data_IF_371435009148
#
_entry.id   IF_371435009148
#
_cell.length_a   1.000
_cell.length_b   1.000
_cell.length_c   1.000
_cell.angle_alpha   90.00
_cell.angle_beta   90.00
_cell.angle_gamma   90.00
#
_symmetry.space_group_name_H-M   'P 1'
#
loop_
_entity.id
_entity.type
_entity.pdbx_description
1 polymer ?
#
# COMPACT_ATOMS: atom_id res chain seq x y z
N UNK A 1 8.89 17.57 8.88
CA UNK A 1 8.24 17.14 7.48
C UNK A 1 9.33 17.96 6.34
N UNK A 2 9.77 17.16 5.43
CA UNK A 2 10.30 17.86 4.62
C UNK A 2 9.76 18.58 3.37
N UNK A 3 10.16 19.49 2.62
CA UNK A 3 9.31 19.73 1.72
C UNK A 3 8.88 19.11 0.81
N UNK A 4 10.07 17.92 -0.09
CA UNK A 4 9.56 16.79 -0.80
C UNK A 4 8.59 16.16 -0.39
N UNK A 5 8.08 15.78 0.87
CA UNK A 5 7.06 14.84 1.88
C UNK A 5 5.84 15.44 1.56
N UNK A 6 5.80 16.98 1.16
CA UNK A 6 4.85 18.30 1.13
C UNK A 6 3.97 17.89 -0.25
N UNK A 7 5.68 18.15 -1.24
CA UNK A 7 4.98 17.93 -2.80
C UNK A 7 4.62 17.05 -3.37
N UNK A 8 4.90 15.57 -2.84
CA UNK A 8 4.75 14.17 -2.86
C UNK A 8 3.06 13.96 -2.33
N UNK A 9 2.80 14.92 -1.42
CA UNK A 9 1.29 15.06 -1.11
C UNK A 9 0.61 15.72 -1.87
N UNK A 10 0.95 16.72 -2.43
CA UNK A 10 0.37 17.69 -3.36
C UNK A 10 0.15 16.70 -4.94
N UNK A 11 1.48 16.24 -5.22
CA UNK A 11 1.47 15.34 -5.99
C UNK A 11 -0.05 14.39 -6.26
N UNK A 12 -0.58 14.00 -5.17
CA UNK A 12 -1.47 13.17 -5.18
C UNK A 12 -3.20 13.92 -5.44
N UNK A 13 -3.33 14.83 -5.25
CA UNK A 13 -4.30 15.49 -5.88
C UNK A 13 -4.04 16.43 -6.94
N UNK A 14 -3.23 16.54 -7.54
CA UNK A 14 -3.28 17.11 -8.87
C UNK A 14 -3.84 16.69 -9.53
N UNK A 15 -4.68 17.39 -10.76
CA UNK A 15 -5.41 17.15 -11.49
C UNK A 15 -4.63 16.68 -12.90
N UNK A 16 -4.87 15.24 -13.43
CA UNK A 16 -3.59 14.86 -14.50
C UNK A 16 -4.38 15.66 -15.70
N UNK A 17 -3.11 15.85 -16.12
CA UNK A 17 -3.18 15.97 -18.10
C UNK A 17 -4.01 14.63 -18.66
N UNK A 18 -4.78 15.28 -19.48
CA UNK A 18 -5.52 14.55 -20.30
C UNK A 18 -4.33 13.51 -20.92
N UNK A 19 -4.74 12.66 -20.63
CA UNK A 19 -3.83 11.27 -20.91
C UNK A 19 -4.74 10.30 -22.19
N UNK A 20 -4.02 9.44 -23.02
CA UNK A 20 -5.05 8.75 -24.36
C UNK A 20 -5.19 7.09 -23.42
N UNK A 21 -6.28 6.43 -24.14
CA UNK A 21 -6.60 5.49 -23.46
C UNK A 21 -5.37 4.77 -22.82
N UNK A 22 -6.16 4.77 -21.50
CA UNK A 22 -4.80 4.16 -20.33
C UNK A 22 -5.09 2.41 -20.96
N UNK A 23 -4.08 1.55 -20.30
CA UNK A 23 -4.30 0.05 -19.77
C UNK A 23 -5.14 0.00 -19.31
N UNK A 24 -6.45 -0.92 -19.01
CA UNK A 24 -7.34 -1.13 -18.57
C UNK A 24 -6.74 -1.78 -16.97
N UNK A 25 -6.72 -0.53 -16.21
CA UNK A 25 -6.23 -0.52 -14.83
C UNK A 25 -7.56 -1.51 -14.07
N UNK A 26 -6.86 -2.78 -14.14
CA UNK A 26 -7.93 -3.48 -13.32
C UNK A 26 -7.48 -3.34 -11.44
N UNK A 27 -8.70 -3.37 -10.98
CA UNK A 27 -8.76 -3.58 -9.22
C UNK A 27 -7.45 -3.96 -8.40
N UNK A 28 -7.18 -5.17 -9.00
CA UNK A 28 -6.46 -5.70 -8.47
C UNK A 28 -4.66 -5.16 -8.70
N UNK A 29 -4.65 -4.66 -9.71
CA UNK A 29 -3.61 -3.37 -10.20
C UNK A 29 -3.52 -2.48 -9.33
N UNK A 30 -4.84 -1.70 -9.59
CA UNK A 30 -4.31 -0.38 -8.61
C UNK A 30 -4.27 -0.82 -7.22
N UNK A 31 -4.62 -2.04 -6.11
CA UNK A 31 -3.91 -1.72 -5.22
C UNK A 31 -2.63 -2.52 -5.08
N UNK A 32 -1.93 -3.22 -5.67
CA UNK A 32 -0.76 -3.36 -5.79
C UNK A 32 -0.20 -2.12 -6.07
N UNK A 33 -0.28 -1.22 -7.31
CA UNK A 33 0.61 -0.12 -7.36
C UNK A 33 -0.16 0.99 -5.52
N UNK A 34 -0.80 0.78 -4.87
CA UNK A 34 -1.06 1.71 -3.73
C UNK A 34 -0.35 0.67 -3.00
N UNK A 35 0.54 -0.68 -2.40
CA UNK A 35 1.25 -1.44 -2.21
C UNK A 35 2.28 -0.63 -1.80
N UNK A 36 2.93 -0.91 -3.29
CA UNK A 36 4.14 -0.44 -3.59
C UNK A 36 4.11 1.34 -3.38
N UNK A 37 3.02 2.45 -3.65
CA UNK A 37 3.37 3.46 -3.56
C UNK A 37 3.47 3.69 -1.46
N UNK A 38 2.89 3.00 -0.69
CA UNK A 38 2.93 2.74 0.46
C UNK A 38 4.64 2.33 0.73
N UNK A 39 5.19 1.82 0.37
CA UNK A 39 6.37 0.76 0.76
C UNK A 39 7.15 2.20 0.34
N UNK A 40 6.88 3.08 -0.45
CA UNK A 40 8.16 4.11 -1.21
C UNK A 40 7.83 5.47 -0.39
N UNK A 41 7.04 5.49 0.38
CA UNK A 41 6.09 6.71 1.36
C UNK A 41 7.47 7.77 2.02
N UNK A 42 8.79 6.18 2.62
CA UNK A 42 9.71 7.01 3.24
C UNK A 42 11.30 6.85 2.62
N UNK A 43 11.47 6.99 1.34
CA UNK A 43 12.18 6.50 0.26
C UNK A 43 12.92 5.64 0.47
N UNK A 44 12.87 4.50 1.23
CA UNK A 44 13.57 3.43 1.18
C UNK A 44 12.89 1.95 1.13
N UNK A 45 13.15 2.14 -0.43
CA UNK A 45 12.45 1.24 -1.11
C UNK A 45 13.18 0.16 -0.76
N UNK A 46 13.00 -1.10 -0.20
CA UNK A 46 14.12 -2.10 0.06
C UNK A 46 13.41 -3.78 -0.21
N UNK A 47 14.59 -4.32 0.16
CA UNK A 47 13.86 -5.99 -0.42
C UNK A 47 12.90 -6.55 0.78
N UNK A 48 12.83 -5.93 2.19
CA UNK A 48 11.70 -6.68 2.92
C UNK A 48 10.82 -5.83 2.83
N UNK A 49 9.87 -4.85 2.12
CA UNK A 49 8.90 -3.92 1.61
C UNK A 49 8.64 -5.03 0.20
N UNK A 50 9.62 -5.29 -0.46
CA UNK A 50 9.01 -6.34 -1.98
C UNK A 50 8.79 -7.28 -1.35
N UNK A 51 9.33 -8.02 -0.21
CA UNK A 51 8.90 -9.23 0.37
C UNK A 51 7.40 -9.38 0.70
N UNK A 52 7.22 -8.34 1.65
CA UNK A 52 6.04 -7.94 2.23
C UNK A 52 4.98 -7.56 1.21
N UNK A 53 4.91 -6.91 0.01
CA UNK A 53 4.09 -6.91 -0.73
C UNK A 53 4.27 -8.42 -2.02
N UNK A 54 5.18 -9.07 -1.82
CA UNK A 54 4.97 -9.95 -2.92
C UNK A 54 3.79 -11.13 -2.09
N UNK A 55 3.91 -11.10 -0.64
CA UNK A 55 3.06 -12.01 0.12
C UNK A 55 1.93 -11.46 0.54
N UNK A 56 1.80 -10.33 0.41
CA UNK A 56 0.29 -9.64 0.13
C UNK A 56 -0.39 -9.91 -1.36
N UNK A 57 0.21 -10.10 -2.17
CA UNK A 57 -0.44 -10.23 -3.50
C UNK A 57 -0.72 -11.69 -3.95
N UNK A 58 0.45 -12.59 -3.24
CA UNK A 58 0.38 -13.78 -3.66
C UNK A 58 -1.15 -14.16 -2.43
N UNK A 59 -1.23 -14.02 -0.77
CA UNK A 59 -2.92 -14.18 -0.12
C UNK A 59 -3.76 -13.51 -0.75
N UNK A 60 -3.89 -12.24 -1.06
CA UNK A 60 -4.66 -11.22 -1.28
C UNK A 60 -5.74 -12.55 -2.64
N UNK A 61 -4.84 -12.57 -3.86
CA UNK A 61 -4.85 -12.81 -5.23
C UNK A 61 -4.85 -14.33 -5.64
N UNK A 62 -4.38 -14.96 -4.96
CA UNK A 62 -3.79 -16.39 -4.99
C UNK A 62 -3.14 -16.64 -5.96
N UNK A 63 -1.98 -15.63 -6.43
CA UNK A 63 -0.75 -15.77 -7.29
C UNK A 63 0.35 -16.65 -6.68
N UNK A 64 0.92 -17.44 -7.73
CA UNK A 64 2.36 -18.15 -7.87
C UNK A 64 3.40 -17.15 -8.16
N UNK A 65 4.42 -17.13 -7.35
CA UNK A 65 5.97 -16.23 -7.32
C UNK A 65 6.04 -16.12 -8.38
N UNK A 66 5.60 -16.14 -9.72
CA UNK A 66 6.33 -16.01 -11.32
C UNK A 66 4.90 -14.37 -11.33
N UNK A 67 3.50 -14.73 -11.33
CA UNK A 67 2.52 -13.44 -11.58
C UNK A 67 2.81 -12.45 -10.51
N UNK A 68 2.78 -13.17 -9.00
CA UNK A 68 3.60 -12.14 -7.96
C UNK A 68 4.66 -10.81 -8.47
N UNK A 69 5.70 -11.46 -8.92
CA UNK A 69 6.65 -10.68 -9.47
C UNK A 69 6.13 -9.67 -10.67
N UNK A 70 5.56 -9.99 -11.26
CA UNK A 70 5.15 -9.47 -12.49
C UNK A 70 4.41 -8.51 -12.26
N UNK A 71 3.68 -8.94 -11.40
CA UNK A 71 2.23 -8.23 -10.87
C UNK A 71 2.98 -6.33 -10.20
N UNK A 72 3.75 -7.58 -9.42
CA UNK A 72 4.54 -5.98 -8.90
C UNK A 72 5.39 -4.85 -9.74
N UNK A 73 5.92 -5.49 -10.84
CA UNK A 73 6.56 -5.08 -11.74
C UNK A 73 6.10 -4.24 -12.56
N UNK A 74 4.69 -4.63 -12.73
CA UNK A 74 3.26 -3.55 -13.74
C UNK A 74 3.08 -2.64 -12.48
N UNK A 75 2.61 -3.26 -11.46
CA UNK A 75 2.46 -1.82 -10.46
C UNK A 75 3.74 -0.93 -10.16
N UNK A 76 4.49 -1.11 -10.29
CA UNK A 76 5.79 -0.60 -9.69
C UNK A 76 5.80 0.72 -10.91
N UNK A 77 5.50 0.07 -12.30
CA UNK A 77 5.53 0.91 -13.57
C UNK A 77 4.20 1.53 -13.49
N UNK A 78 3.18 1.50 -12.77
CA UNK A 78 1.92 1.72 -12.94
C UNK A 78 2.13 3.33 -12.18
N UNK A 79 2.92 2.96 -10.56
CA UNK A 79 2.85 3.51 -9.38
C UNK A 79 3.43 4.97 -10.35
N UNK A 80 5.01 4.86 -10.79
CA UNK A 80 5.74 5.74 -11.52
C UNK A 80 5.45 6.28 -12.39
N UNK A 81 3.87 6.10 -13.30
CA UNK A 81 3.13 6.45 -14.38
C UNK A 81 2.15 7.86 -14.20
N UNK A 82 1.26 6.81 -12.87
CA UNK A 82 -0.01 7.75 -12.44
C UNK A 82 0.41 8.68 -11.09
N UNK A 83 0.67 9.54 -11.56
CA UNK A 83 0.93 11.10 -10.43
C UNK A 83 -0.48 11.30 -9.62
N UNK A 84 -1.31 10.93 -10.51
CA UNK A 84 -2.83 11.41 -9.75
C UNK A 84 -3.78 10.31 -9.22
N UNK A 85 -3.87 10.30 -7.57
CA UNK A 85 -4.40 9.61 -6.79
C UNK A 85 -5.92 9.74 -6.80
N UNK A 86 -6.56 10.44 -7.50
CA UNK A 86 -7.60 10.00 -8.13
C UNK A 86 -8.42 8.95 -8.51
N UNK A 87 -7.64 8.54 -9.78
CA UNK A 87 -8.07 7.69 -10.56
C UNK A 87 -7.51 6.26 -10.24
N UNK A 88 -6.53 6.38 -8.80
CA UNK A 88 -5.72 4.80 -8.30
C UNK A 88 -7.01 4.63 -7.20
N UNK A 89 -7.81 5.89 -6.82
CA UNK A 89 -8.39 5.73 -5.27
C UNK A 89 -10.01 5.68 -5.90
N UNK A 90 -10.61 5.76 -7.05
CA UNK A 90 -11.71 5.30 -7.81
C UNK A 90 -11.37 4.26 -8.40
N UNK A 91 -10.57 3.41 -8.72
CA UNK A 91 -10.52 2.09 -9.44
C UNK A 91 -10.46 1.16 -8.38
N UNK A 92 -9.75 1.54 -7.06
CA UNK A 92 -9.73 0.71 -5.90
C UNK A 92 -11.21 0.79 -4.78
N UNK A 93 -11.71 2.07 -5.36
CA UNK A 93 -12.91 1.65 -4.19
C UNK A 93 -14.76 1.34 -5.28
N UNK A 94 -13.94 1.14 -6.63
CA UNK A 94 -15.13 0.42 -7.33
C UNK A 94 -14.87 -1.12 -7.31
N UNK A 95 -13.70 -1.30 -6.97
CA UNK A 95 -13.08 -2.98 -6.94
C UNK A 95 -13.12 -3.53 -5.57
N UNK A 96 -13.13 -2.45 -4.67
CA UNK A 96 -13.14 -3.11 -3.10
C UNK A 96 -14.55 -2.95 -2.17
N UNK A 97 -15.16 -4.30 -1.79
CA UNK A 97 -16.60 -3.59 -0.77
C UNK A 97 -15.92 -3.16 0.22
N UNK A 98 -17.47 -2.46 1.01
CA UNK A 98 -16.73 -1.65 2.23
C UNK A 98 -16.40 -2.52 3.01
N UNK A 99 -16.76 -3.88 3.21
CA UNK A 99 -16.38 -4.70 4.63
C UNK A 99 -15.15 -5.10 4.31
N UNK A 100 -14.10 -5.37 3.47
CA UNK A 100 -13.04 -5.90 3.06
C UNK A 100 -11.86 -4.95 3.40
N UNK A 101 -12.17 -3.09 3.10
CA UNK A 101 -11.46 -2.15 3.44
C UNK A 101 -10.18 -1.98 4.33
N UNK A 102 -11.09 -2.24 6.08
CA UNK A 102 -10.09 -2.70 6.89
C UNK A 102 -9.08 -3.46 6.46
N UNK A 103 -9.24 -4.77 6.05
CA UNK A 103 -8.12 -5.57 5.64
C UNK A 103 -6.86 -5.28 4.69
N UNK A 104 -7.46 -4.05 3.62
CA UNK A 104 -6.52 -3.80 3.13
C UNK A 104 -5.76 -2.43 3.61
N UNK A 105 -6.34 -2.28 4.70
CA UNK A 105 -5.26 -0.94 5.94
C UNK A 105 -4.60 -1.95 6.50
N UNK A 106 -4.60 -3.21 6.96
CA UNK A 106 -3.86 -4.18 7.26
C UNK A 106 -2.89 -4.34 6.45
N UNK A 107 -2.94 -5.13 5.41
CA UNK A 107 -1.81 -5.11 4.44
C UNK A 107 -1.22 -3.50 4.19
N UNK A 108 -1.89 -2.70 4.22
CA UNK A 108 -0.93 -1.49 3.82
C UNK A 108 0.03 -1.14 5.05
N UNK A 109 -0.35 -1.58 6.51
CA UNK A 109 0.50 -1.43 7.65
C UNK A 109 1.69 -2.51 7.58
N UNK A 110 1.41 -3.80 7.12
CA UNK A 110 2.24 -4.68 6.86
C UNK A 110 3.66 -4.55 6.24
N UNK A 111 3.35 -3.84 5.09
CA UNK A 111 4.02 -3.55 3.78
C UNK A 111 5.38 -2.10 4.57
N UNK A 112 4.38 -1.49 5.10
CA UNK A 112 5.08 -0.26 5.99
C UNK A 112 6.02 -0.34 6.86
N UNK A 113 5.49 -1.28 8.05
CA UNK A 113 6.27 -1.31 9.22
C UNK A 113 7.42 -2.87 8.81
N UNK A 114 7.45 -3.39 7.45
CA UNK A 114 8.15 -4.50 7.16
C UNK A 114 9.52 -4.48 7.47
N UNK A 115 10.29 -3.12 7.74
CA UNK A 115 11.59 -2.89 8.21
C UNK A 115 11.87 -2.21 9.72
N UNK A 116 10.58 -2.79 10.37
CA UNK A 116 10.80 -2.23 11.65
C UNK A 116 10.37 -1.20 12.07
N UNK A 117 10.31 -0.12 11.20
CA UNK A 117 10.14 1.22 11.75
C UNK A 117 9.05 2.09 10.34
N UNK A 118 8.78 3.27 11.56
CA UNK A 118 7.79 4.27 11.22
C UNK A 118 7.93 5.06 11.02
N UNK A 119 7.83 6.03 10.09
CA UNK A 119 8.07 7.26 9.83
C UNK A 119 6.78 8.75 9.91
N UNK A 120 6.93 10.05 9.92
CA UNK A 120 5.51 10.78 10.40
C UNK A 120 4.91 10.72 8.53
N UNK A 121 5.58 10.63 7.27
CA UNK A 121 5.36 10.63 5.96
C UNK A 121 4.37 9.64 5.69
N UNK A 122 4.49 8.10 6.46
CA UNK A 122 3.28 6.80 6.37
C UNK A 122 2.48 7.19 6.87
N UNK A 123 2.41 7.97 8.07
CA UNK A 123 1.10 8.27 8.97
C UNK A 123 0.10 9.32 7.84
N UNK A 124 0.45 10.45 7.36
CA UNK A 124 0.21 10.95 6.45
C UNK A 124 -0.83 9.95 5.35
N UNK A 125 -0.11 9.59 4.49
CA UNK A 125 -0.11 8.68 3.62
C UNK A 125 -1.51 7.08 4.19
N UNK A 126 -1.36 6.91 5.42
CA UNK A 126 -2.65 6.37 5.56
C UNK A 126 -3.52 6.96 6.09
N UNK A 127 -3.52 8.03 6.63
CA UNK A 127 -5.02 8.77 6.83
C UNK A 127 -5.28 9.13 5.65
N UNK A 128 -5.09 9.73 4.08
CA UNK A 128 -5.17 9.73 3.35
C UNK A 128 -6.18 8.77 2.76
N UNK A 129 -5.05 7.48 2.47
CA UNK A 129 -6.04 6.22 2.22
C UNK A 129 -7.00 5.71 2.96
N UNK A 130 -7.07 5.66 3.88
CA UNK A 130 -8.48 5.22 5.01
C UNK A 130 -9.32 6.13 4.65
N UNK A 131 -9.07 7.33 4.46
CA UNK A 131 -10.27 8.68 3.83
C UNK A 131 -11.13 8.16 2.98
N UNK A 132 -9.96 8.25 1.81
CA UNK A 132 -10.12 7.49 0.18
C UNK A 132 -11.13 6.36 0.42
N UNK A 133 -10.76 4.92 1.13
CA UNK A 133 -11.52 4.08 1.33
C UNK A 133 -13.03 4.16 2.27
N UNK A 134 -13.37 5.14 2.59
CA UNK A 134 -14.54 5.50 3.33
C UNK A 134 -14.31 5.17 4.86
N UNK A 135 -12.96 5.01 5.56
CA UNK A 135 -12.76 5.01 6.74
C UNK A 135 -12.35 5.86 7.54
N UNK A 136 -12.54 6.02 8.68
CA UNK A 136 -11.71 6.79 9.95
C UNK A 136 -10.21 6.47 9.62
N UNK A 137 -9.50 7.59 10.59
CA UNK A 137 -8.29 7.78 10.97
C UNK A 137 -8.14 6.42 12.12
N UNK A 138 -9.23 6.26 12.73
CA UNK A 138 -9.42 4.92 14.40
C UNK A 138 -9.08 3.81 13.73
N UNK A 139 -9.99 3.71 12.32
CA UNK A 139 -9.95 2.45 11.95
C UNK A 139 -8.28 2.18 11.33
N UNK A 140 -7.79 2.52 10.82
CA UNK A 140 -6.21 2.95 10.52
C UNK A 140 -5.54 2.14 11.80
N UNK A 141 -5.47 3.14 13.18
CA UNK A 141 -4.89 3.14 13.82
C UNK A 141 -5.27 1.32 14.25
N UNK A 142 -6.01 1.44 14.32
CA UNK A 142 -7.25 -0.30 14.72
C UNK A 142 -6.08 -1.20 14.19
N UNK A 143 -6.50 -1.02 12.78
CA UNK A 143 -5.62 -2.37 11.54
C UNK A 143 -4.12 -2.30 12.31
N UNK A 144 -3.32 -1.01 12.40
CA UNK A 144 -1.75 -1.25 12.64
C UNK A 144 -1.81 -1.91 13.52
N UNK A 145 -2.40 -1.69 14.94
CA UNK A 145 -2.27 -2.13 16.37
C UNK A 145 -2.45 -4.06 16.18
N UNK A 146 -3.66 -3.86 14.86
CA UNK A 146 -3.57 -5.65 14.95
C UNK A 146 -2.31 -6.11 13.86
N UNK A 147 -1.73 -5.65 12.88
CA UNK A 147 -0.14 -5.96 12.76
C UNK A 147 0.68 -6.19 13.28
N UNK A 148 0.83 -5.25 14.36
CA UNK A 148 1.91 -4.85 14.93
C UNK A 148 1.50 -6.23 16.04
N UNK A 149 0.81 -6.58 16.70
CA UNK A 149 0.55 -7.56 17.40
C UNK A 149 0.48 -9.11 16.75
N UNK A 150 0.11 -9.06 15.75
CA UNK A 150 0.80 -9.93 14.48
C UNK A 150 2.30 -10.41 14.43
N UNK A 151 2.98 -9.29 13.64
CA UNK A 151 4.30 -9.24 13.97
C UNK A 151 5.14 -9.80 15.53
N UNK A 152 4.70 -9.01 16.43
CA UNK A 152 5.53 -9.60 17.85
C UNK A 152 4.76 -11.57 17.82
N UNK A 153 4.15 -11.46 17.79
CA UNK A 153 3.45 -12.99 17.84
C UNK A 153 4.45 -13.95 16.89
N UNK A 154 4.65 -13.51 15.42
CA UNK A 154 5.84 -14.31 15.43
C UNK A 154 6.98 -14.39 15.98
N UNK A 155 7.66 -13.45 15.79
CA UNK A 155 9.26 -13.16 16.36
C UNK A 155 8.93 -13.65 17.72
N UNK A 156 7.81 -13.97 18.78
CA UNK A 156 8.24 -14.96 20.06
C UNK A 156 7.88 -16.64 19.68
N UNK A 157 7.51 -16.56 18.63
CA UNK A 157 7.39 -18.14 18.69
C UNK A 157 8.85 -19.00 17.41
N UNK A 158 9.53 -17.87 17.24
CA UNK A 158 10.93 -18.61 16.74
C UNK A 158 11.75 -19.30 17.66
N UNK A 159 12.18 -20.49 17.51
CA UNK A 159 12.79 -21.50 18.04
C UNK A 159 14.39 -21.25 18.47
N UNK A 160 14.91 -20.05 17.80
CA UNK A 160 16.08 -19.49 18.14
C UNK A 160 16.19 -18.68 18.47
N UNK A 161 15.32 -17.99 19.79
CA UNK A 161 15.43 -17.23 20.58
C UNK A 161 15.73 -17.73 22.21
N UNK A 162 16.67 -18.53 22.63
CA UNK A 162 16.78 -19.28 24.06
C UNK A 162 18.83 -19.26 23.80
#
# INVERSE_FOLDING_TARGET
>A
MTEKAFEWIKGLFAPAPPQPTRPEMTGELAVAALLVRAARANDDYNKLQIAAIDDVLSRRFGLGPWDVSAMRAKAEALEATIGDSVHLTRAIKDAIVYEERPEYLCDLWRVILADGKRHEQEDGLMRLVSNLLGLRDRDSAHARQRVQARMDQVQDQSPLAR
#
